data_IF_767828698865
#
_entry.id   IF_767828698865
#
_cell.length_a   1.000
_cell.length_b   1.000
_cell.length_c   1.000
_cell.angle_alpha   90.00
_cell.angle_beta   90.00
_cell.angle_gamma   90.00
#
_symmetry.space_group_name_H-M   'P 1'
#
loop_
_entity.id
_entity.type
_entity.pdbx_description
1 polymer ?
#
# COMPACT_ATOMS: atom_id res chain seq x y z
N UNK A 1 4.36 -0.80 -3.68
CA UNK A 1 5.87 -0.80 -3.52
C UNK A 1 6.32 0.85 -2.69
N UNK A 2 4.60 1.78 -1.90
CA UNK A 2 5.28 2.64 -1.23
C UNK A 2 5.90 2.90 0.11
N UNK A 3 4.96 1.75 0.82
CA UNK A 3 5.06 1.86 2.22
C UNK A 3 6.41 0.84 2.69
N UNK A 4 7.04 -0.17 2.26
CA UNK A 4 7.90 -0.74 2.31
C UNK A 4 9.14 0.05 1.93
N UNK A 5 9.09 1.30 0.81
CA UNK A 5 9.94 1.94 0.56
C UNK A 5 10.71 2.87 2.23
N UNK A 6 9.49 3.49 2.05
CA UNK A 6 9.40 4.33 3.44
C UNK A 6 9.84 3.61 4.48
N UNK A 7 9.51 1.94 4.74
CA UNK A 7 9.54 1.27 6.24
C UNK A 7 11.04 0.86 6.24
N UNK A 8 11.73 0.98 5.30
CA UNK A 8 12.93 0.79 5.01
C UNK A 8 14.25 2.07 5.20
N UNK A 9 13.64 3.13 5.10
CA UNK A 9 14.17 3.93 5.41
C UNK A 9 14.62 4.71 6.41
N UNK A 10 15.57 4.88 6.72
CA UNK A 10 16.11 6.03 8.46
C UNK A 10 15.02 7.16 8.66
N UNK A 11 14.61 7.28 9.89
CA UNK A 11 13.71 7.84 10.65
C UNK A 11 13.71 9.49 9.90
N UNK A 12 15.34 9.91 9.76
CA UNK A 12 15.31 11.27 8.96
C UNK A 12 14.69 11.13 7.73
N UNK A 13 14.77 10.41 6.90
CA UNK A 13 14.56 10.33 5.31
C UNK A 13 12.58 9.98 5.68
N UNK A 14 12.41 9.59 6.39
CA UNK A 14 10.98 9.36 6.28
C UNK A 14 10.50 10.46 6.99
N UNK A 15 10.70 11.06 7.47
CA UNK A 15 10.89 12.63 8.16
C UNK A 15 10.38 13.50 6.92
N UNK A 16 12.01 13.67 5.97
CA UNK A 16 11.89 14.59 4.73
C UNK A 16 10.95 14.09 3.80
N UNK A 17 10.63 12.85 3.71
CA UNK A 17 9.69 12.59 2.60
C UNK A 17 7.81 12.96 2.87
N UNK A 18 7.87 12.96 4.37
CA UNK A 18 6.85 13.20 4.88
C UNK A 18 6.35 14.86 4.58
N UNK A 19 7.28 15.52 4.99
CA UNK A 19 7.53 17.07 5.06
C UNK A 19 7.55 17.70 3.90
N UNK A 20 7.59 16.69 2.44
CA UNK A 20 7.73 17.03 1.08
C UNK A 20 6.39 16.92 0.51
N UNK A 21 5.30 16.11 1.37
CA UNK A 21 3.81 16.11 0.82
C UNK A 21 3.20 17.32 1.67
N UNK A 22 1.96 17.30 0.52
CA UNK A 22 0.60 18.08 0.71
C UNK A 22 0.27 17.72 2.33
N UNK A 23 -0.02 18.70 2.93
CA UNK A 23 -0.86 17.93 4.11
C UNK A 23 -2.43 17.08 4.26
N UNK A 24 -2.56 17.76 2.84
CA UNK A 24 -4.03 16.57 2.71
C UNK A 24 -3.72 15.14 1.95
N UNK A 25 -2.58 15.08 1.65
CA UNK A 25 -1.97 13.85 0.64
C UNK A 25 -1.53 12.89 2.16
N UNK A 26 -0.96 14.05 2.69
CA UNK A 26 -0.08 13.33 4.70
C UNK A 26 -1.50 12.13 5.11
N UNK A 27 -3.01 13.33 5.32
CA UNK A 27 -3.97 12.63 6.22
C UNK A 27 -4.23 11.68 4.89
N UNK A 28 -4.38 11.43 3.89
CA UNK A 28 -4.72 10.75 2.71
C UNK A 28 -4.37 9.18 3.13
N UNK A 29 -3.18 9.22 3.41
CA UNK A 29 -2.12 8.26 3.69
C UNK A 29 -2.63 6.59 4.09
N UNK A 30 -3.42 6.73 5.00
CA UNK A 30 -3.84 5.63 5.74
C UNK A 30 -4.96 4.67 5.16
N UNK A 31 -5.93 5.77 4.13
CA UNK A 31 -6.32 5.49 3.82
C UNK A 31 -6.87 5.07 2.31
N UNK A 32 -5.05 4.70 1.88
CA UNK A 32 -4.72 4.85 0.44
C UNK A 32 -4.17 3.08 0.31
N UNK A 33 -5.17 2.32 0.36
CA UNK A 33 -4.95 1.01 0.33
C UNK A 33 -3.37 0.19 -1.02
N UNK A 34 -3.39 0.83 -1.94
CA UNK A 34 -2.43 0.50 -2.75
C UNK A 34 -1.24 1.05 -2.31
N UNK A 35 -0.97 1.96 -1.84
CA UNK A 35 0.33 2.22 -1.06
C UNK A 35 0.65 0.90 0.34
N UNK A 36 -0.58 0.81 0.90
CA UNK A 36 -0.24 -0.68 1.55
C UNK A 36 -0.13 -1.44 1.09
N UNK A 37 -0.76 -1.84 0.11
CA UNK A 37 -1.00 -3.56 -0.64
C UNK A 37 0.29 -3.92 -1.10
N UNK A 38 0.54 -5.09 -0.65
CA UNK A 38 1.50 -6.25 -0.97
C UNK A 38 1.35 -6.35 -2.28
N UNK A 39 2.12 -7.07 -3.43
CA UNK A 39 1.84 -7.33 -4.64
C UNK A 39 0.78 -8.51 -4.92
N UNK A 40 0.75 -9.33 -4.31
CA UNK A 40 -0.20 -10.42 -4.16
C UNK A 40 -2.03 -9.92 -3.61
N UNK A 41 -2.11 -8.70 -3.17
CA UNK A 41 -2.78 -7.73 -2.96
C UNK A 41 -3.36 -7.16 -3.80
N UNK A 42 -2.99 -6.98 -4.87
CA UNK A 42 -3.26 -6.23 -6.09
C UNK A 42 -3.60 -7.01 -7.51
N UNK A 43 -4.33 -6.52 -8.11
CA UNK A 43 -5.18 -7.07 -9.34
C UNK A 43 -3.63 -7.47 -10.41
N UNK A 44 -3.50 -8.35 -11.17
CA UNK A 44 -2.68 -8.85 -12.16
C UNK A 44 -2.77 -7.87 -12.90
N UNK A 45 -1.76 -7.44 -14.20
CA UNK A 45 -1.65 -6.48 -14.99
C UNK A 45 -2.46 -7.39 -15.92
N UNK A 46 -3.22 -6.22 -16.87
CA UNK A 46 -4.38 -6.69 -17.84
C UNK A 46 -6.07 -6.51 -17.59
N UNK A 47 -6.88 -7.12 -18.39
CA UNK A 47 -7.90 -7.02 -18.41
C UNK A 47 -8.06 -8.45 -17.54
N UNK A 48 -9.17 -8.18 -16.41
CA UNK A 48 -9.85 -9.70 -15.57
C UNK A 48 -11.33 -9.52 -15.87
N UNK A 49 -12.09 -10.26 -15.78
CA UNK A 49 -13.53 -10.22 -15.19
C UNK A 49 -13.48 -10.78 -13.74
N UNK A 50 -12.54 -11.67 -13.46
CA UNK A 50 -12.64 -11.93 -12.36
C UNK A 50 -11.30 -12.57 -12.23
N UNK A 51 -10.41 -12.15 -10.65
CA UNK A 51 -9.17 -12.65 -10.21
C UNK A 51 -9.49 -12.90 -8.52
N UNK A 52 -8.00 -13.20 -8.01
CA UNK A 52 -8.11 -14.08 -7.18
C UNK A 52 -6.90 -13.94 -6.02
N UNK A 53 -7.35 -13.33 -4.94
CA UNK A 53 -6.01 -13.31 -3.65
C UNK A 53 -5.85 -14.51 -2.91
N UNK A 54 -4.84 -14.84 -3.10
CA UNK A 54 -4.66 -16.53 -1.74
C UNK A 54 -3.79 -15.93 -1.06
N UNK A 55 -4.12 -16.39 -0.22
CA UNK A 55 -3.14 -16.36 1.12
C UNK A 55 -4.14 -16.73 2.28
N UNK A 56 -2.70 -17.10 3.61
CA UNK A 56 -3.45 -17.18 5.07
C UNK A 56 -4.09 -16.47 5.65
N UNK A 57 -3.95 -17.17 6.84
CA UNK A 57 -4.80 -16.23 8.15
C UNK A 57 -3.56 -15.22 8.41
N UNK A 58 -4.55 -14.22 8.17
CA UNK A 58 -4.02 -12.57 8.35
C UNK A 58 -2.88 -12.02 7.64
N UNK A 59 -3.04 -12.29 6.26
CA UNK A 59 -2.68 -12.35 4.89
C UNK A 59 -3.39 -10.79 4.33
N UNK A 60 -4.45 -10.62 4.89
CA UNK A 60 -4.81 -8.92 4.44
C UNK A 60 -6.34 -9.13 3.44
N UNK A 61 -6.12 -10.44 3.19
CA UNK A 61 -7.24 -10.76 2.22
C UNK A 61 -8.96 -9.71 1.89
N UNK A 62 -9.05 -9.89 2.85
CA UNK A 62 -10.31 -8.96 3.68
C UNK A 62 -9.81 -7.06 3.09
N UNK A 63 -8.60 -6.87 3.32
CA UNK A 63 -8.69 -4.86 3.00
C UNK A 63 -8.16 -5.52 1.53
N UNK A 64 -7.79 -6.60 0.25
CA UNK A 64 -7.68 -6.56 -0.93
C UNK A 64 -9.19 -6.44 -1.54
N UNK A 65 -10.07 -6.63 -1.30
CA UNK A 65 -11.45 -6.91 -1.68
C UNK A 65 -12.68 -5.84 -1.40
N UNK A 66 -12.16 -5.16 -0.15
CA UNK A 66 -13.42 -4.19 -0.22
C UNK A 66 -12.87 -2.71 -0.87
#
# INVERSE_FOLDING_TARGET
MGAGLIASATPEAQAKFLSELPADVVRALPYLFEFWALPHQLPPEGDWRTWMVLGGRGAGKTRAGA
#
